data_IF_182215627891
#
_entry.id   IF_182215627891
#
_cell.length_a   1.000
_cell.length_b   1.000
_cell.length_c   1.000
_cell.angle_alpha   90.00
_cell.angle_beta   90.00
_cell.angle_gamma   90.00
#
_symmetry.space_group_name_H-M   'P 1'
#
loop_
_entity.id
_entity.type
_entity.pdbx_description
1 polymer ?
#
# COMPACT_ATOMS: atom_id res chain seq x y z
N UNK A 1 -5.16 17.87 -3.04
CA UNK A 1 -4.49 17.97 -4.20
C UNK A 1 -4.76 19.21 -4.20
N UNK A 2 -3.71 19.94 -4.50
CA UNK A 2 -3.85 21.89 -5.52
C UNK A 2 -4.94 21.92 -6.51
N UNK A 3 -5.31 23.15 -6.08
CA UNK A 3 -6.31 23.34 -7.28
C UNK A 3 -5.39 23.42 -8.67
N UNK A 4 -4.10 24.08 -8.27
CA UNK A 4 -2.79 24.49 -9.98
C UNK A 4 -2.90 23.20 -10.37
N UNK A 5 -2.50 21.98 -9.61
CA UNK A 5 -2.46 20.77 -10.39
C UNK A 5 -3.37 20.32 -11.24
N UNK A 6 -4.75 20.58 -11.23
CA UNK A 6 -5.68 20.26 -12.27
C UNK A 6 -5.40 20.71 -13.75
N UNK A 7 -4.79 22.04 -13.62
CA UNK A 7 -4.27 22.89 -14.96
C UNK A 7 -3.13 22.18 -15.95
N UNK A 8 -2.65 21.49 -15.15
CA UNK A 8 -1.85 20.76 -15.97
C UNK A 8 -2.28 20.03 -17.27
N UNK A 9 -1.75 19.57 -18.12
CA UNK A 9 -2.22 19.07 -19.62
C UNK A 9 -2.33 17.00 -18.82
N UNK A 10 -2.82 16.65 -18.97
CA UNK A 10 -2.65 15.34 -18.41
C UNK A 10 -1.39 14.32 -18.87
N UNK A 11 -1.65 13.94 -20.19
CA UNK A 11 -0.49 14.37 -20.89
C UNK A 11 1.27 14.18 -20.32
N UNK A 12 0.94 15.51 -19.84
CA UNK A 12 2.73 15.82 -19.31
C UNK A 12 2.40 15.09 -17.63
N UNK A 13 1.13 14.46 -16.89
CA UNK A 13 1.12 14.08 -15.55
C UNK A 13 1.72 12.40 -15.80
N UNK A 14 1.29 11.65 -17.06
CA UNK A 14 1.20 10.49 -17.59
C UNK A 14 2.82 9.95 -18.05
N UNK A 15 3.99 11.31 -18.50
CA UNK A 15 4.75 11.09 -19.17
C UNK A 15 5.92 10.12 -18.28
N UNK A 16 5.87 10.18 -17.01
CA UNK A 16 6.34 9.21 -16.06
C UNK A 16 6.71 7.84 -15.83
N UNK A 17 5.31 7.38 -17.36
CA UNK A 17 5.25 5.60 -17.36
C UNK A 17 6.36 5.57 -18.18
N UNK A 18 7.19 4.35 -18.23
CA UNK A 18 7.89 3.75 -19.20
C UNK A 18 6.60 3.00 -20.29
N UNK A 19 6.33 3.42 -21.15
CA UNK A 19 6.04 2.61 -22.18
C UNK A 19 6.41 1.72 -22.93
N UNK A 20 7.80 1.79 -22.97
CA UNK A 20 8.15 0.74 -23.73
C UNK A 20 8.16 -0.69 -22.51
N UNK A 21 8.52 -0.83 -21.41
CA UNK A 21 8.33 -2.26 -20.86
C UNK A 21 6.55 -2.50 -20.74
N UNK A 22 5.57 -1.02 -20.78
CA UNK A 22 4.76 -1.94 -20.89
C UNK A 22 4.24 -2.63 -22.26
N UNK A 23 4.45 -1.98 -23.23
CA UNK A 23 4.98 -2.51 -24.27
C UNK A 23 4.88 -4.26 -24.54
N UNK A 24 5.89 -4.66 -24.36
CA UNK A 24 6.89 -5.83 -24.26
C UNK A 24 5.76 -6.58 -23.05
N UNK A 25 4.98 -6.08 -22.27
CA UNK A 25 4.33 -6.99 -21.57
C UNK A 25 2.90 -7.19 -22.51
N UNK A 26 2.68 -6.19 -22.70
CA UNK A 26 1.65 -6.26 -23.50
C UNK A 26 1.29 -7.13 -24.50
N UNK A 27 2.76 -7.30 -25.39
CA UNK A 27 2.85 -8.31 -26.49
C UNK A 27 3.02 -9.49 -25.63
N UNK A 28 3.62 -10.22 -24.78
CA UNK A 28 3.69 -11.09 -23.70
C UNK A 28 2.67 -11.71 -23.65
N UNK A 29 1.86 -11.02 -23.28
CA UNK A 29 0.66 -11.21 -22.48
C UNK A 29 -1.14 -11.56 -24.05
N UNK A 30 -0.05 -11.20 -24.86
CA UNK A 30 -1.06 -11.24 -25.89
C UNK A 30 -2.45 -10.13 -25.66
N UNK A 31 -2.18 -9.37 -25.03
CA UNK A 31 -3.32 -8.53 -24.61
C UNK A 31 -4.17 -7.66 -25.67
N UNK A 32 -3.73 -7.52 -26.74
CA UNK A 32 -4.34 -5.91 -27.37
C UNK A 32 -4.17 -6.66 -28.81
N UNK A 33 -4.08 -8.62 -29.47
CA UNK A 33 -4.43 -9.19 -30.33
C UNK A 33 -6.06 -8.88 -30.69
N UNK A 34 -6.00 -8.13 -31.91
CA UNK A 34 -7.23 -8.03 -32.52
C UNK A 34 -8.06 -6.89 -31.65
N UNK A 35 -7.56 -6.03 -31.02
CA UNK A 35 -7.65 -4.88 -30.17
C UNK A 35 -7.59 -3.70 -31.55
N UNK A 36 -8.68 -2.86 -32.00
CA UNK A 36 -8.98 -1.72 -32.85
C UNK A 36 -8.55 -0.36 -32.25
N UNK A 37 -9.40 -0.41 -31.34
CA UNK A 37 -9.54 1.02 -30.31
C UNK A 37 -9.13 0.94 -28.90
N UNK A 38 -9.66 0.11 -28.03
CA UNK A 38 -9.17 0.56 -26.69
C UNK A 38 -7.89 -0.25 -25.96
N UNK A 39 -6.76 -0.36 -27.20
CA UNK A 39 -5.61 -0.84 -26.38
C UNK A 39 -5.34 -0.92 -24.60
N UNK A 40 -4.73 -1.81 -24.70
CA UNK A 40 -4.17 -2.06 -22.77
C UNK A 40 -3.57 -0.27 -22.69
N UNK A 41 -2.88 0.20 -23.33
CA UNK A 41 -2.07 1.04 -22.78
C UNK A 41 -2.82 2.56 -22.89
N UNK A 42 -3.85 2.88 -23.83
CA UNK A 42 -4.83 3.65 -23.64
C UNK A 42 -5.77 3.73 -22.64
N UNK A 43 -6.13 1.84 -22.05
CA UNK A 43 -6.93 1.55 -20.71
C UNK A 43 -6.11 2.64 -19.44
N UNK A 44 -5.22 1.95 -19.78
CA UNK A 44 -4.56 2.35 -18.48
C UNK A 44 -4.11 3.93 -18.23
N UNK A 45 -4.03 4.70 -19.49
CA UNK A 45 -4.04 6.20 -19.37
C UNK A 45 -5.73 6.32 -18.99
N UNK A 46 -6.68 5.41 -19.55
CA UNK A 46 -8.00 6.13 -19.07
C UNK A 46 -8.42 5.62 -17.55
N UNK A 47 -7.46 4.49 -16.84
CA UNK A 47 -7.95 4.33 -15.91
C UNK A 47 -7.03 5.70 -14.63
N UNK A 48 -6.27 5.94 -15.17
CA UNK A 48 -4.83 6.96 -14.39
C UNK A 48 -5.95 8.41 -14.49
N UNK A 49 -6.27 8.67 -15.60
CA UNK A 49 -7.51 9.77 -15.94
C UNK A 49 -8.20 9.87 -14.42
N UNK A 50 -9.29 8.49 -14.83
CA UNK A 50 -10.44 8.30 -13.37
C UNK A 50 -9.59 8.83 -12.60
N UNK A 51 -9.16 8.11 -11.69
CA UNK A 51 -8.00 8.44 -10.52
C UNK A 51 -7.85 9.68 -10.48
N UNK A 52 -7.35 10.42 -11.16
CA UNK A 52 -6.70 12.22 -11.43
C UNK A 52 -8.02 12.83 -10.97
N UNK A 53 -9.24 12.59 -11.60
CA UNK A 53 -10.48 13.39 -12.08
C UNK A 53 -11.26 12.19 -10.89
N UNK A 54 -11.22 11.76 -9.86
CA UNK A 54 -12.13 11.32 -8.84
C UNK A 54 -13.52 10.52 -9.93
N UNK A 55 -13.37 9.52 -10.84
CA UNK A 55 -14.68 9.59 -11.30
C UNK A 55 -15.33 8.80 -10.85
N UNK A 56 -16.94 8.66 -10.89
CA UNK A 56 -17.48 7.67 -10.13
C UNK A 56 -17.55 6.40 -10.53
N UNK A 57 -17.49 6.76 -11.81
CA UNK A 57 -18.36 5.45 -12.86
C UNK A 57 -17.46 4.97 -14.09
N UNK A 58 -17.68 4.15 -14.66
CA UNK A 58 -17.64 3.59 -15.96
C UNK A 58 -18.30 4.86 -17.35
N UNK A 59 -19.63 5.08 -17.20
CA UNK A 59 -20.20 6.10 -17.54
C UNK A 59 -19.29 7.72 -17.55
N UNK A 60 -19.10 7.82 -16.23
CA UNK A 60 -18.78 9.08 -16.21
C UNK A 60 -17.06 9.34 -16.80
N UNK A 61 -16.39 7.94 -16.81
CA UNK A 61 -15.15 7.53 -17.53
C UNK A 61 -15.21 7.76 -19.05
N UNK A 62 -16.33 7.59 -19.41
CA UNK A 62 -17.39 7.50 -21.26
C UNK A 62 -17.77 8.57 -21.42
N UNK A 63 -17.82 9.76 -20.68
CA UNK A 63 -18.79 11.23 -20.81
C UNK A 63 -17.07 11.87 -20.81
N UNK A 64 -16.12 11.82 -20.01
CA UNK A 64 -14.93 12.36 -19.75
C UNK A 64 -14.06 12.50 -21.44
N UNK A 65 -13.97 11.57 -21.74
CA UNK A 65 -13.54 11.66 -23.39
C UNK A 65 -14.31 12.69 -24.47
N UNK A 66 -15.09 13.72 -24.22
CA UNK A 66 -15.58 15.10 -24.76
C UNK A 66 -14.39 16.19 -24.06
N UNK A 67 -13.69 15.93 -23.79
CA UNK A 67 -12.24 16.49 -23.21
C UNK A 67 -11.44 15.93 -24.37
N UNK A 68 -11.32 17.11 -25.20
CA UNK A 68 -9.91 17.12 -26.34
C UNK A 68 -8.36 16.68 -26.62
N UNK A 69 -8.26 16.81 -24.88
CA UNK A 69 -6.93 16.52 -24.55
C UNK A 69 -6.56 15.32 -24.19
N UNK A 70 -7.76 14.48 -23.62
CA UNK A 70 -8.05 13.02 -22.81
C UNK A 70 -7.68 12.42 -24.39
N UNK A 71 -8.51 12.64 -25.21
CA UNK A 71 -8.90 12.60 -26.82
C UNK A 71 -7.45 12.28 -27.17
N UNK A 72 -7.08 13.47 -27.53
CA UNK A 72 -5.45 13.50 -28.28
C UNK A 72 -4.39 12.29 -27.41
N UNK A 73 -4.92 12.26 -26.29
CA UNK A 73 -3.82 11.21 -25.11
C UNK A 73 -3.91 9.92 -25.11
N UNK A 74 -5.10 9.27 -25.25
CA UNK A 74 -6.04 7.89 -25.36
C UNK A 74 -5.98 7.57 -26.97
N UNK A 75 -5.75 8.62 -27.75
CA UNK A 75 -5.82 8.39 -29.35
C UNK A 75 -7.11 7.97 -29.78
N UNK A 76 -8.47 8.11 -29.25
CA UNK A 76 -9.94 7.93 -29.86
C UNK A 76 -10.81 8.91 -29.11
N UNK A 77 -11.88 9.47 -29.75
CA UNK A 77 -12.79 10.23 -29.49
C UNK A 77 -14.26 9.84 -28.73
N UNK A 78 -14.20 8.97 -29.07
CA UNK A 78 -15.42 8.00 -28.08
C UNK A 78 -15.37 6.47 -27.15
N UNK A 79 -15.41 6.14 -26.46
CA UNK A 79 -15.61 4.90 -26.10
C UNK A 79 -17.31 4.34 -25.14
N UNK A 80 -17.45 3.28 -25.48
CA UNK A 80 -18.68 2.54 -24.86
C UNK A 80 -19.00 2.11 -23.34
N UNK A 81 -19.27 2.37 -22.72
CA UNK A 81 -19.06 1.45 -21.37
C UNK A 81 -18.91 -0.17 -21.09
N UNK A 82 -19.56 -0.69 -22.19
CA UNK A 82 -19.42 -2.57 -22.60
C UNK A 82 -17.93 -2.40 -22.91
N UNK A 83 -17.11 -1.28 -23.75
CA UNK A 83 -15.99 -2.20 -24.00
C UNK A 83 -15.18 -1.63 -22.97
N UNK A 84 -15.35 -0.25 -22.37
CA UNK A 84 -14.67 -0.56 -21.16
C UNK A 84 -14.53 -1.97 -20.01
N UNK A 85 -16.06 -2.08 -19.67
CA UNK A 85 -16.03 -3.07 -18.87
C UNK A 85 -15.41 -4.27 -19.19
N UNK A 86 -15.37 -4.59 -20.36
CA UNK A 86 -14.93 -5.97 -21.19
C UNK A 86 -12.97 -5.22 -20.81
N UNK A 87 -13.01 -4.68 -21.07
CA UNK A 87 -11.84 -4.60 -21.28
C UNK A 87 -11.07 -4.72 -19.77
N UNK A 88 -11.58 -3.76 -18.49
CA UNK A 88 -11.33 -4.20 -16.79
C UNK A 88 -11.40 -5.49 -16.63
N UNK A 89 -12.15 -6.32 -17.43
CA UNK A 89 -11.93 -7.73 -17.08
C UNK A 89 -11.37 -8.90 -17.45
N UNK A 90 -10.93 -8.23 -18.60
CA UNK A 90 -9.76 -9.15 -19.32
C UNK A 90 -7.81 -8.47 -19.42
N UNK A 91 -7.94 -7.40 -19.10
CA UNK A 91 -6.64 -7.28 -18.60
C UNK A 91 -5.96 -7.89 -17.95
N UNK A 92 -4.95 -8.10 -17.80
CA UNK A 92 -3.66 -8.79 -17.05
C UNK A 92 -3.22 -7.90 -15.81
N UNK A 93 -3.70 -8.03 -14.59
CA UNK A 93 -2.91 -7.72 -13.48
C UNK A 93 -1.19 -7.49 -13.58
N UNK A 94 -0.24 -8.50 -13.88
CA UNK A 94 0.46 -7.96 -13.95
C UNK A 94 1.39 -7.01 -14.55
N UNK A 95 0.83 -6.33 -15.99
CA UNK A 95 0.24 -5.11 -16.19
C UNK A 95 0.61 -4.36 -15.55
N UNK A 96 -0.34 -3.78 -14.88
CA UNK A 96 -0.25 -2.98 -13.78
C UNK A 96 0.49 -3.10 -12.60
N UNK A 97 0.82 -4.62 -12.18
CA UNK A 97 2.04 -4.36 -10.93
C UNK A 97 3.23 -3.80 -11.52
N UNK A 98 3.49 -4.01 -13.07
CA UNK A 98 4.95 -3.67 -13.63
C UNK A 98 4.78 -2.09 -13.50
N UNK A 99 4.01 -1.90 -14.34
CA UNK A 99 3.66 0.09 -13.99
C UNK A 99 3.61 0.53 -12.73
N UNK A 100 3.42 0.18 -11.72
CA UNK A 100 3.23 0.27 -10.09
C UNK A 100 4.83 0.16 -9.97
N UNK A 101 5.06 -1.09 -10.18
CA UNK A 101 6.75 -1.19 -9.55
C UNK A 101 8.11 -0.53 -10.69
N UNK A 102 7.99 0.00 -11.69
CA UNK A 102 8.65 0.76 -12.13
C UNK A 102 8.73 2.54 -11.73
N UNK A 103 7.06 2.62 -11.42
CA UNK A 103 6.96 3.77 -11.12
C UNK A 103 7.97 4.08 -8.98
N UNK A 104 7.49 3.03 -8.56
CA UNK A 104 8.28 3.35 -7.52
C UNK A 104 9.78 2.94 -7.24
N UNK A 105 10.56 2.40 -8.22
CA UNK A 105 12.26 2.36 -8.53
C UNK A 105 12.32 3.97 -8.93
N UNK A 106 11.72 4.49 -9.88
CA UNK A 106 11.70 5.89 -9.97
C UNK A 106 11.48 7.08 -9.11
N UNK A 107 10.67 6.90 -7.98
CA UNK A 107 10.36 7.34 -6.96
C UNK A 107 12.15 7.26 -6.16
N UNK A 108 12.15 5.92 -5.69
CA UNK A 108 13.60 5.42 -5.27
C UNK A 108 14.78 6.19 -5.48
N UNK A 109 15.09 5.92 -7.28
CA UNK A 109 15.89 6.63 -7.28
C UNK A 109 16.35 8.01 -7.05
N UNK A 110 15.11 9.20 -7.33
CA UNK A 110 15.20 10.19 -6.57
C UNK A 110 15.99 10.38 -5.73
N UNK A 111 15.66 9.71 -4.45
CA UNK A 111 15.35 9.92 -3.23
C UNK A 111 16.39 9.69 -2.11
N UNK A 112 17.11 8.13 -3.31
CA UNK A 112 18.42 7.67 -2.80
C UNK A 112 19.90 8.84 -2.14
N UNK A 113 19.46 9.99 -2.60
CA UNK A 113 20.73 10.51 -2.93
C UNK A 113 20.55 11.45 -1.44
N UNK A 114 19.56 11.34 -0.80
CA UNK A 114 19.42 12.35 0.35
C UNK A 114 19.24 11.76 1.87
N UNK A 115 19.16 10.89 2.10
CA UNK A 115 18.98 10.29 3.46
C UNK A 115 20.01 9.77 3.89
N UNK A 116 20.09 10.31 5.17
CA UNK A 116 21.31 10.25 6.00
C UNK A 116 20.41 9.42 7.28
N UNK A 117 19.34 8.94 7.68
CA UNK A 117 18.72 8.86 8.53
C UNK A 117 18.13 6.89 8.05
N UNK A 118 18.08 5.91 9.00
CA UNK A 118 17.56 5.14 8.86
C UNK A 118 16.01 5.21 8.00
N UNK A 119 15.63 4.45 6.97
CA UNK A 119 15.03 4.80 6.22
C UNK A 119 13.47 3.98 7.41
N UNK A 120 12.28 4.52 7.25
CA UNK A 120 10.87 4.31 7.60
C UNK A 120 10.02 4.04 7.07
N UNK A 121 9.45 2.55 7.38
CA UNK A 121 8.44 1.95 6.64
C UNK A 121 7.30 1.48 7.53
N UNK A 122 6.34 2.32 6.96
CA UNK A 122 5.01 1.96 8.01
C UNK A 122 4.13 0.79 7.19
N UNK A 123 3.43 -0.03 7.82
CA UNK A 123 2.56 -1.39 7.31
C UNK A 123 1.24 -1.02 8.22
N UNK A 124 0.05 -0.99 7.11
CA UNK A 124 -0.87 -0.99 7.34
C UNK A 124 -2.04 -1.60 6.25
N UNK A 125 -3.23 -1.87 6.88
CA UNK A 125 -4.10 -2.71 6.09
C UNK A 125 -5.39 -2.26 6.33
N UNK A 126 -6.35 -1.60 5.04
CA UNK A 126 -7.55 -1.85 4.61
C UNK A 126 -8.54 -2.78 3.95
N UNK A 127 -9.46 -2.48 4.82
CA UNK A 127 -10.74 -3.79 4.45
C UNK A 127 -11.86 -3.19 3.27
N UNK A 128 -11.36 -3.74 1.70
CA UNK A 128 -12.39 -3.05 0.94
C UNK A 128 -13.46 -4.38 1.03
N UNK A 129 -14.41 -4.14 1.45
CA UNK A 129 -15.82 -4.30 1.24
C UNK A 129 -16.43 -5.04 -0.30
N UNK A 130 -16.43 -5.79 -0.67
CA UNK A 130 -17.55 -6.42 -1.56
C UNK A 130 -18.64 -7.09 -1.61
N UNK A 131 -19.32 -7.32 -2.56
CA UNK A 131 -20.96 -7.57 -2.42
C UNK A 131 -20.64 -9.36 -2.44
N UNK A 132 -21.13 -9.15 -1.47
CA UNK A 132 -21.00 -11.08 -1.33
C UNK A 132 -21.99 -11.94 -2.36
N UNK A 133 -22.98 -11.14 -2.87
CA UNK A 133 -23.99 -11.95 -3.19
C UNK A 133 -23.20 -12.20 -5.00
N UNK A 134 -21.76 -11.62 -5.03
CA UNK A 134 -21.36 -11.69 -6.67
C UNK A 134 -19.71 -11.91 -6.10
N UNK A 135 -19.33 -12.09 -4.88
CA UNK A 135 -17.73 -11.98 -4.66
C UNK A 135 -18.28 -13.50 -3.39
N UNK A 136 -18.75 -14.38 -3.53
CA UNK A 136 -18.99 -15.42 -2.66
C UNK A 136 -17.78 -16.21 -2.17
N UNK A 137 -17.06 -16.11 -2.90
CA UNK A 137 -15.17 -16.47 -2.16
C UNK A 137 -14.94 -15.59 -1.18
N UNK A 138 -15.35 -14.16 -1.55
CA UNK A 138 -14.48 -13.63 -0.21
C UNK A 138 -15.31 -13.09 1.20
N UNK A 139 -16.27 -14.31 1.10
CA UNK A 139 -16.98 -13.97 2.37
C UNK A 139 -16.12 -14.43 3.81
N UNK A 140 -16.08 -13.33 5.15
CA UNK A 140 -15.52 -13.13 6.26
C UNK A 140 -16.08 -13.20 7.02
N UNK A 141 -17.34 -12.86 7.08
CA UNK A 141 -18.50 -12.88 8.13
C UNK A 141 -20.03 -13.18 7.11
N UNK A 142 -21.05 -13.47 8.61
CA UNK A 142 -22.23 -13.93 7.72
C UNK A 142 -22.82 -13.40 6.72
N UNK A 143 -22.71 -12.14 6.28
CA UNK A 143 -23.17 -11.37 6.03
C UNK A 143 -22.25 -9.87 5.29
N UNK A 144 -21.33 -10.19 4.89
CA UNK A 144 -19.58 -9.34 4.61
C UNK A 144 -19.14 -10.33 3.96
N UNK A 145 -18.66 -9.79 2.32
CA UNK A 145 -17.68 -10.31 2.09
C UNK A 145 -16.46 -8.90 1.75
N UNK A 146 -15.02 -9.52 1.85
CA UNK A 146 -14.01 -8.68 1.05
C UNK A 146 -12.89 -9.15 1.23
N UNK A 147 -11.64 -7.89 0.32
CA UNK A 147 -10.74 -8.04 1.01
C UNK A 147 -9.59 -7.30 1.07
N UNK A 148 -8.37 -7.70 1.73
CA UNK A 148 -7.83 -7.40 2.50
C UNK A 148 -6.30 -6.41 1.66
N UNK A 149 -6.36 -5.24 1.44
CA UNK A 149 -5.65 -4.44 0.82
C UNK A 149 -3.98 -3.96 2.29
N UNK A 150 -3.10 -5.04 2.41
CA UNK A 150 -1.92 -5.15 2.85
C UNK A 150 -1.00 -4.07 2.42
N UNK A 151 -0.74 -2.16 2.84
CA UNK A 151 0.12 -1.60 2.05
C UNK A 151 2.02 -1.85 3.19
N UNK A 152 2.71 -1.80 2.31
CA UNK A 152 4.02 -0.87 2.75
C UNK A 152 4.39 0.19 2.42
N UNK A 153 4.19 1.18 3.00
CA UNK A 153 4.78 3.15 2.94
C UNK A 153 5.99 3.12 2.93
N UNK A 154 6.98 3.74 2.45
CA UNK A 154 7.92 4.26 2.75
C UNK A 154 7.43 5.19 2.95
N UNK A 155 8.19 6.24 4.46
CA UNK A 155 8.00 7.76 4.36
C UNK A 155 9.06 7.88 4.74
N UNK A 156 9.16 9.31 3.65
CA UNK A 156 10.58 10.28 3.76
C UNK A 156 10.33 11.31 4.34
N UNK A 157 9.31 12.11 4.79
CA UNK A 157 9.03 13.17 5.55
C UNK A 157 7.69 13.51 5.67
N UNK A 158 7.08 14.36 6.40
CA UNK A 158 5.98 14.82 6.66
C UNK A 158 4.76 14.76 5.47
N UNK A 159 5.06 15.66 4.33
CA UNK A 159 4.71 15.62 3.15
C UNK A 159 4.81 14.87 2.34
N UNK A 160 5.69 13.74 2.13
CA UNK A 160 6.05 12.41 1.37
C UNK A 160 6.07 11.36 1.97
N UNK A 161 5.52 10.30 1.10
CA UNK A 161 5.02 8.69 1.30
C UNK A 161 4.59 8.50 0.26
N UNK A 162 4.81 7.25 -0.24
CA UNK A 162 4.57 6.48 -1.15
C UNK A 162 4.43 5.05 -0.78
N UNK A 163 3.72 4.15 -1.56
CA UNK A 163 3.56 2.51 -1.70
C UNK A 163 4.95 2.25 -2.40
N UNK A 164 5.88 0.90 -1.63
CA UNK A 164 6.50 0.11 -2.15
C UNK A 164 6.31 -1.14 -2.11
N UNK A 165 5.45 -1.42 -1.34
CA UNK A 165 4.64 -3.05 -1.47
C UNK A 165 3.69 -2.76 -1.03
N UNK A 166 3.06 -3.85 -2.01
CA UNK A 166 0.92 -4.35 -1.40
C UNK A 166 0.61 -5.41 -1.62
N UNK A 167 0.17 -6.06 -0.98
CA UNK A 167 -0.41 -7.43 -0.86
C UNK A 167 -1.99 -7.48 -0.59
N UNK A 168 -2.30 -8.31 -1.76
CA UNK A 168 -3.83 -8.29 -1.53
C UNK A 168 -4.43 -9.65 -0.97
N UNK A 169 -5.21 -10.10 0.43
CA UNK A 169 -5.72 -11.04 0.67
C UNK A 169 -6.99 -11.42 0.90
N UNK A 170 -7.76 -12.29 1.31
CA UNK A 170 -9.30 -12.09 1.67
C UNK A 170 -9.31 -11.39 2.89
N UNK A 171 -10.37 -11.00 3.17
CA UNK A 171 -10.45 -10.62 4.62
C UNK A 171 -10.75 -11.25 6.09
N UNK A 172 -10.83 -12.67 5.52
CA UNK A 172 -10.36 -13.82 6.37
C UNK A 172 -9.27 -13.64 7.45
N UNK A 173 -8.61 -13.44 6.33
CA UNK A 173 -7.11 -13.47 6.96
C UNK A 173 -6.74 -12.61 8.13
N UNK A 174 -5.44 -13.08 8.54
CA UNK A 174 -5.27 -12.35 10.02
C UNK A 174 -4.37 -11.38 9.41
N UNK A 175 -3.80 -10.31 9.82
CA UNK A 175 -2.51 -8.94 9.21
C UNK A 175 -1.45 -9.97 9.56
N UNK A 176 -1.25 -10.33 10.85
CA UNK A 176 -0.18 -10.56 11.39
C UNK A 176 0.68 -11.63 10.41
N UNK A 177 0.38 -12.55 9.80
CA UNK A 177 0.49 -13.37 8.51
C UNK A 177 1.42 -13.00 7.81
N UNK A 178 0.92 -11.84 7.44
CA UNK A 178 1.39 -10.68 6.17
C UNK A 178 2.97 -10.23 6.67
N UNK A 179 3.29 -10.00 7.94
CA UNK A 179 4.26 -9.34 8.27
C UNK A 179 5.54 -10.20 7.37
N UNK A 180 5.68 -11.81 7.48
CA UNK A 180 6.58 -12.35 6.49
C UNK A 180 7.76 -11.66 5.20
N UNK A 181 5.98 -11.44 4.95
CA UNK A 181 6.39 -10.74 3.36
C UNK A 181 6.71 -9.35 3.19
N UNK A 182 6.16 -8.82 4.63
CA UNK A 182 6.11 -6.93 3.71
C UNK A 182 7.35 -6.60 5.14
N UNK A 183 8.00 -7.70 5.78
CA UNK A 183 9.07 -7.15 6.76
C UNK A 183 10.69 -7.59 5.82
N UNK A 184 11.49 -6.73 4.89
CA UNK A 184 12.75 -7.68 4.19
C UNK A 184 13.98 -7.30 4.14
N UNK A 185 13.83 -5.82 4.84
CA UNK A 185 14.75 -5.52 5.02
C UNK A 185 15.71 -4.86 6.39
N UNK A 186 16.80 -5.31 6.61
CA UNK A 186 16.93 -5.21 7.82
C UNK A 186 17.90 -3.82 8.46
N UNK A 187 18.14 -2.94 7.02
CA UNK A 187 18.32 -1.76 7.88
C UNK A 187 17.34 -0.43 7.16
N UNK A 188 15.98 -0.87 8.02
CA UNK A 188 15.03 -0.36 7.93
C UNK A 188 13.89 -0.09 9.53
N UNK A 189 13.20 0.69 9.96
CA UNK A 189 12.99 0.98 10.84
C UNK A 189 11.21 0.59 10.29
N UNK A 190 10.76 -0.36 10.51
CA UNK A 190 9.51 -0.87 10.33
C UNK A 190 7.66 -0.05 11.68
N UNK A 191 7.08 0.21 11.75
CA UNK A 191 5.78 0.81 12.38
C UNK A 191 4.70 0.15 12.11
N UNK A 192 4.39 -0.48 12.48
CA UNK A 192 2.75 -1.39 12.42
C UNK A 192 1.92 -1.64 13.47
N UNK A 193 0.50 -1.81 13.30
CA UNK A 193 -0.10 -1.60 14.11
C UNK A 193 -0.64 -2.58 15.29
N UNK A 194 -1.40 -2.65 16.13
CA UNK A 194 -1.49 -3.91 17.10
C UNK A 194 -2.08 -5.31 16.42
N UNK A 195 -2.41 -4.79 15.25
CA UNK A 195 -3.52 -5.62 14.52
C UNK A 195 -2.58 -7.02 14.11
N UNK A 196 -1.06 -6.37 14.06
CA UNK A 196 -0.13 -7.41 13.28
C UNK A 196 0.56 -7.89 14.36
N UNK A 197 0.10 -7.58 16.01
CA UNK A 197 1.28 -8.42 17.33
C UNK A 197 1.27 -10.09 17.29
N UNK A 198 2.31 -10.43 16.84
CA UNK A 198 2.37 -11.70 17.27
C UNK A 198 4.05 -11.51 17.83
N UNK A 199 3.45 -12.04 19.30
CA UNK A 199 4.70 -12.24 19.71
C UNK A 199 6.42 -12.98 19.61
N UNK A 200 5.87 -14.51 19.23
CA UNK A 200 6.82 -15.48 18.71
C UNK A 200 7.68 -14.53 17.34
N UNK A 201 6.94 -14.12 16.73
CA UNK A 201 7.51 -13.37 15.13
C UNK A 201 8.02 -12.48 15.67
N UNK A 202 7.64 -11.18 16.69
CA UNK A 202 8.66 -10.27 17.32
C UNK A 202 10.18 -10.58 17.98
N UNK A 203 9.84 -12.37 18.30
CA UNK A 203 11.08 -12.33 19.26
C UNK A 203 11.83 -13.02 17.86
N UNK A 204 11.60 -13.52 16.68
CA UNK A 204 12.07 -13.74 15.36
C UNK A 204 13.20 -12.47 15.13
N UNK A 205 11.95 -11.41 15.00
CA UNK A 205 12.65 -10.31 14.03
C UNK A 205 13.37 -9.92 14.79
N UNK A 206 13.64 -9.81 15.86
CA UNK A 206 14.80 -9.36 17.07
C UNK A 206 16.09 -10.29 16.93
N UNK A 207 15.74 -11.00 17.18
CA UNK A 207 16.68 -12.28 16.81
C UNK A 207 17.59 -12.01 15.49
N UNK A 208 17.11 -12.10 14.47
CA UNK A 208 17.31 -11.85 13.31
C UNK A 208 17.69 -10.43 13.15
N UNK A 209 17.79 -9.11 13.77
CA UNK A 209 18.21 -7.88 13.97
C UNK A 209 17.72 -6.95 13.17
N UNK A 210 16.11 -7.52 12.89
CA UNK A 210 14.86 -6.35 12.48
C UNK A 210 14.64 -5.17 13.15
N UNK A 211 14.54 -3.95 12.82
CA UNK A 211 13.78 -2.65 13.47
C UNK A 211 12.70 -2.54 13.42
N UNK A 212 11.61 -2.39 14.88
CA UNK A 212 10.37 -2.23 14.47
C UNK A 212 9.52 -1.66 15.59
N UNK A 213 8.65 -0.82 15.63
CA UNK A 213 7.70 0.09 16.61
C UNK A 213 6.17 -0.29 16.28
N UNK A 214 5.88 -1.05 17.38
CA UNK A 214 4.26 -1.74 17.31
C UNK A 214 3.46 -1.31 18.28
N UNK A 215 1.81 -0.80 18.13
CA UNK A 215 1.34 -0.70 19.38
C UNK A 215 1.23 -1.96 20.41
N UNK A 216 1.19 -1.95 21.62
CA UNK A 216 0.73 -3.24 22.45
C UNK A 216 -1.02 -3.25 22.71
N UNK A 217 -1.25 -4.52 22.14
CA UNK A 217 -2.70 -5.04 22.78
C UNK A 217 -2.88 -4.10 24.27
N UNK A 218 -3.89 -3.89 24.27
CA UNK A 218 -4.56 -3.37 25.93
C UNK A 218 -4.58 -4.30 26.58
N UNK A 219 -4.67 -5.52 27.08
CA UNK A 219 -4.50 -6.97 27.54
C UNK A 219 -2.83 -7.46 27.58
N UNK A 220 -2.34 -6.45 27.23
CA UNK A 220 -0.73 -7.02 26.85
C UNK A 220 -0.62 -7.37 28.56
N UNK A 221 0.22 -8.25 28.84
CA UNK A 221 1.04 -8.76 29.91
C UNK A 221 2.57 -8.12 29.90
N UNK A 222 2.75 -7.15 30.56
CA UNK A 222 3.97 -6.88 30.94
C UNK A 222 5.16 -6.56 32.42
N UNK A 223 6.14 -7.13 31.79
CA UNK A 223 7.05 -7.06 33.45
C UNK A 223 8.06 -6.71 33.06
N UNK A 224 8.06 -5.52 33.83
CA UNK A 224 9.56 -4.09 33.84
C UNK A 224 10.77 -4.96 34.15
N UNK A 225 11.62 -4.58 33.64
CA UNK A 225 12.85 -4.79 33.92
C UNK A 225 13.48 -3.56 34.13
N UNK A 226 13.86 -2.47 33.75
CA UNK A 226 14.45 -1.29 33.79
C UNK A 226 13.65 -0.13 33.89
N UNK A 227 13.70 1.15 33.95
CA UNK A 227 12.73 1.96 33.73
C UNK A 227 14.10 3.31 33.44
N UNK A 228 14.01 4.08 32.49
CA UNK A 228 14.92 4.79 31.82
C UNK A 228 14.19 6.42 32.93
N UNK A 229 15.46 7.14 33.14
CA UNK A 229 15.09 8.67 33.21
C UNK A 229 14.92 9.34 31.71
N UNK A 230 13.56 9.86 32.23
CA UNK A 230 13.65 10.88 30.99
C UNK A 230 14.10 12.65 31.52
N UNK A 231 14.10 13.40 30.15
CA UNK A 231 14.17 14.72 30.35
C UNK A 231 12.76 15.31 31.06
N UNK A 232 13.32 16.76 31.82
CA UNK A 232 12.32 17.26 32.71
C UNK A 232 10.95 17.56 31.68
N UNK A 233 11.25 18.01 30.55
CA UNK A 233 10.68 18.65 29.77
C UNK A 233 10.27 17.38 28.13
N UNK A 234 10.52 16.46 28.61
CA UNK A 234 9.75 15.28 27.35
C UNK A 234 7.83 15.02 27.87
N UNK A 235 7.65 14.83 26.71
CA UNK A 235 6.31 14.55 26.19
C UNK A 235 6.10 13.13 26.51
N UNK A 236 6.91 12.10 26.47
CA UNK A 236 7.07 11.19 26.95
C UNK A 236 6.39 10.80 28.79
N UNK A 237 5.78 9.91 28.89
CA UNK A 237 5.49 9.31 29.90
C UNK A 237 6.06 8.22 31.01
N UNK A 238 6.95 7.58 29.85
CA UNK A 238 7.32 6.54 30.70
C UNK A 238 8.45 5.77 29.37
N UNK A 239 9.60 5.65 29.78
CA UNK A 239 10.37 4.55 29.11
C UNK A 239 10.76 3.31 29.68
N UNK A 240 10.66 2.35 29.25
CA UNK A 240 11.00 1.91 30.06
C UNK A 240 11.18 -0.03 28.91
N UNK A 241 11.95 -0.77 29.59
CA UNK A 241 12.17 -2.24 29.24
C UNK A 241 11.44 -3.13 29.97
N UNK A 242 10.78 -4.20 28.90
CA UNK A 242 10.30 -5.32 29.91
C UNK A 242 9.68 -6.32 28.84
N UNK A 243 9.91 -7.09 29.70
CA UNK A 243 9.27 -8.80 28.76
C UNK A 243 7.88 -8.42 28.64
N UNK A 244 7.24 -8.87 27.49
CA UNK A 244 6.06 -9.48 27.24
C UNK A 244 5.49 -10.86 27.06
N UNK A 245 4.56 -10.87 27.94
CA UNK A 245 4.12 -12.61 28.45
C UNK A 245 3.45 -12.54 29.23
N UNK A 246 2.16 -13.85 29.56
CA UNK A 246 1.10 -14.48 29.41
C UNK A 246 2.32 -14.58 31.30
N UNK A 247 1.54 -14.75 32.46
CA UNK A 247 2.04 -15.41 33.93
C UNK A 247 2.34 -16.52 33.90
N UNK A 248 1.65 -17.69 33.02
CA UNK A 248 1.27 -18.81 32.64
C UNK A 248 1.49 -19.49 32.13
N UNK A 249 1.96 -19.11 31.15
CA UNK A 249 3.27 -19.27 29.90
C UNK A 249 4.27 -19.28 29.13
N UNK A 250 4.62 -19.44 28.20
CA UNK A 250 5.85 -19.44 27.48
C UNK A 250 6.71 -17.95 28.06
N UNK A 251 7.73 -17.88 28.22
CA UNK A 251 8.31 -16.71 28.72
C UNK A 251 8.93 -15.97 27.07
N UNK A 252 8.21 -14.78 26.32
CA UNK A 252 8.58 -14.57 25.33
C UNK A 252 10.29 -13.68 26.00
N UNK A 253 11.13 -14.15 25.51
CA UNK A 253 13.03 -13.55 26.31
C UNK A 253 13.32 -12.25 25.71
N UNK A 254 12.71 -11.74 24.65
CA UNK A 254 13.32 -10.63 24.32
C UNK A 254 13.23 -9.49 24.89
N UNK A 255 13.63 -8.77 25.69
CA UNK A 255 13.47 -7.77 26.29
C UNK A 255 13.08 -6.53 24.82
N UNK A 256 11.84 -5.72 25.12
CA UNK A 256 11.16 -4.86 24.24
C UNK A 256 11.51 -3.37 24.69
N UNK A 257 11.92 -2.33 24.30
CA UNK A 257 11.38 -0.98 24.88
C UNK A 257 10.04 -0.63 24.57
N UNK A 258 9.44 -0.33 25.77
CA UNK A 258 8.01 0.66 25.50
C UNK A 258 8.17 2.21 25.80
N UNK A 259 8.04 3.02 25.20
CA UNK A 259 7.54 4.55 25.57
C UNK A 259 6.03 4.46 25.46
N UNK A 260 5.48 5.60 26.62
CA UNK A 260 4.91 5.81 26.87
C UNK A 260 4.34 6.97 26.04
N UNK A 261 3.14 7.76 25.74
CA UNK A 261 2.73 9.13 25.27
C UNK A 261 1.09 9.52 25.91
N UNK A 262 1.90 10.88 26.31
CA UNK A 262 0.57 11.69 26.26
C UNK A 262 0.02 12.03 25.11
N UNK A 263 -1.20 11.72 24.68
CA UNK A 263 -2.15 12.94 23.61
C UNK A 263 -2.75 13.83 24.44
N UNK A 264 -2.37 15.13 23.78
CA UNK A 264 -2.54 16.92 24.61
C UNK A 264 -3.92 16.36 23.40
#
# INVERSE_FOLDING_TARGET
MDKNTRKSSFGKWISPINLQNLFELVELHKQDIYTKKLTTEAYIKLLLFSHLQETESLHALSHALLDTDLQKTVGFESISVSQLSRKNNSVEPAILSCVFLDLVQKIHGFHQKTAKAMPLKIIDSSTLPLNLTHYKWAKFRKTKAGVKLHLRLVFMDKNTAYPDKAIITTAKEHDRGQLEVLVDDKETMYVFDRGYVDYERFDRMTDDGYFFVSRLKRNAVTHEIHSFSLPEESMVLSDRMVYIGAKSGRKHLSAFGSCGYQRK
#
